data_IF_480957445651
#
_entry.id   IF_480957445651
#
_cell.length_a   1.000
_cell.length_b   1.000
_cell.length_c   1.000
_cell.angle_alpha   90.00
_cell.angle_beta   90.00
_cell.angle_gamma   90.00
#
_symmetry.space_group_name_H-M   'P 1'
#
loop_
_entity.id
_entity.type
_entity.pdbx_description
1 polymer ?
#
# COMPACT_ATOMS: atom_id res chain seq x y z
N UNK A 1 -11.56 -18.83 15.74
CA UNK A 1 -11.52 -17.60 16.22
C UNK A 1 -10.01 -16.93 15.59
N UNK A 2 -9.94 -15.73 14.62
CA UNK A 2 -8.56 -14.71 14.84
C UNK A 2 -8.22 -14.50 16.38
N UNK A 3 -6.92 -15.49 16.69
CA UNK A 3 -6.09 -14.65 17.76
C UNK A 3 -4.86 -14.23 17.35
N UNK A 4 -4.69 -13.05 17.49
CA UNK A 4 -2.95 -12.40 17.35
C UNK A 4 -2.75 -12.53 18.64
N UNK A 5 -1.67 -13.25 18.79
CA UNK A 5 -0.99 -13.67 20.44
C UNK A 5 0.26 -12.56 19.86
N UNK A 6 1.17 -12.68 20.78
CA UNK A 6 2.91 -11.94 20.81
C UNK A 6 3.47 -13.24 19.81
N UNK A 7 3.41 -14.40 19.69
CA UNK A 7 3.88 -15.30 18.74
C UNK A 7 3.18 -15.69 17.26
N UNK A 8 1.90 -14.98 17.07
CA UNK A 8 1.66 -14.91 15.94
C UNK A 8 2.05 -14.62 14.29
N UNK A 9 3.36 -14.11 14.37
CA UNK A 9 4.03 -13.97 13.18
C UNK A 9 5.49 -14.24 13.64
N UNK A 10 5.58 -15.65 14.72
CA UNK A 10 7.09 -16.47 14.36
C UNK A 10 7.23 -18.13 13.54
N UNK A 11 6.57 -17.56 12.41
CA UNK A 11 6.76 -18.37 11.19
C UNK A 11 7.42 -17.70 10.52
N UNK A 12 8.62 -17.27 10.44
CA UNK A 12 9.08 -16.67 9.55
C UNK A 12 9.47 -17.49 8.37
N UNK A 13 9.43 -17.55 7.38
CA UNK A 13 10.08 -18.19 6.23
C UNK A 13 11.16 -17.92 5.46
N UNK A 14 11.30 -16.34 4.97
CA UNK A 14 12.49 -15.82 4.40
C UNK A 14 14.20 -16.36 4.96
N UNK A 15 14.84 -16.22 4.66
CA UNK A 15 16.53 -15.81 4.81
C UNK A 15 16.12 -14.39 5.82
N UNK A 16 15.42 -13.47 6.08
CA UNK A 16 15.79 -12.37 6.60
C UNK A 16 14.82 -12.51 7.74
N UNK A 17 15.23 -12.68 8.87
CA UNK A 17 14.70 -13.08 10.22
C UNK A 17 14.30 -11.97 11.03
N UNK A 18 14.77 -10.69 10.48
CA UNK A 18 14.60 -9.50 11.33
C UNK A 18 13.39 -8.21 11.27
N UNK A 19 12.05 -9.47 11.76
CA UNK A 19 10.71 -8.96 12.02
C UNK A 19 10.70 -7.84 13.58
N UNK A 20 11.02 -6.47 12.98
CA UNK A 20 10.61 -5.14 14.13
C UNK A 20 9.61 -5.28 15.15
N UNK A 21 9.05 -4.45 15.51
CA UNK A 21 8.51 -4.46 16.96
C UNK A 21 7.42 -3.34 16.32
N UNK A 22 7.61 -2.17 15.60
CA UNK A 22 6.67 -1.64 14.62
C UNK A 22 6.02 -2.79 13.38
N UNK A 23 6.82 -3.35 12.97
CA UNK A 23 6.18 -4.61 12.02
C UNK A 23 5.13 -5.33 12.13
N UNK A 24 5.68 -5.92 13.47
CA UNK A 24 4.72 -6.94 14.22
C UNK A 24 3.58 -5.76 14.89
N UNK A 25 3.26 -4.73 15.11
CA UNK A 25 2.12 -3.53 15.05
C UNK A 25 1.55 -3.51 13.84
N UNK A 26 1.93 -3.56 12.99
CA UNK A 26 1.43 -3.11 11.23
C UNK A 26 1.08 -4.26 10.72
N UNK A 27 1.67 -5.37 10.92
CA UNK A 27 1.13 -6.88 10.66
C UNK A 27 -0.70 -6.89 11.76
N UNK A 28 -0.12 -6.52 12.39
CA UNK A 28 -1.20 -6.67 13.22
C UNK A 28 -2.50 -6.07 12.85
N UNK A 29 -2.20 -4.63 12.45
CA UNK A 29 -3.50 -4.51 11.93
C UNK A 29 -3.47 -4.22 10.92
N UNK A 30 -3.14 -4.98 9.63
CA UNK A 30 -3.28 -5.91 8.56
C UNK A 30 -4.20 -6.93 8.65
N UNK A 31 -3.75 -7.96 9.64
CA UNK A 31 -4.82 -9.10 9.48
C UNK A 31 -6.25 -8.55 10.49
N UNK A 32 -6.34 -7.22 11.58
CA UNK A 32 -7.54 -7.07 12.09
C UNK A 32 -8.44 -6.42 10.81
N UNK A 33 -7.71 -5.69 9.89
CA UNK A 33 -8.44 -4.94 8.92
C UNK A 33 -8.95 -6.16 7.86
N UNK A 34 -8.30 -6.82 7.62
CA UNK A 34 -8.26 -8.52 6.54
C UNK A 34 -9.49 -9.06 6.86
N UNK A 35 -9.57 -9.77 8.27
CA UNK A 35 -10.49 -9.51 8.91
C UNK A 35 -11.88 -9.40 8.40
N UNK A 36 -11.98 -8.29 8.62
CA UNK A 36 -13.32 -7.71 8.50
C UNK A 36 -13.77 -7.03 7.07
N UNK A 37 -12.53 -7.20 6.28
CA UNK A 37 -12.42 -6.32 4.62
C UNK A 37 -13.18 -7.67 4.02
N UNK A 38 -14.18 -7.21 2.72
CA UNK A 38 -14.23 -8.28 1.88
C UNK A 38 -13.87 -8.46 1.38
N UNK A 39 -13.71 -9.98 0.72
CA UNK A 39 -12.80 -11.08 0.37
C UNK A 39 -13.29 -10.89 -1.25
N UNK A 40 -11.54 -10.90 -1.96
CA UNK A 40 -10.26 -11.02 -1.44
C UNK A 40 -9.65 -10.08 -0.60
N UNK A 41 -8.92 -9.78 0.14
CA UNK A 41 -8.26 -8.27 0.36
C UNK A 41 -6.98 -8.48 1.00
N UNK A 42 -6.74 -7.20 0.94
CA UNK A 42 -5.08 -7.30 1.10
C UNK A 42 -4.64 -5.62 1.45
N UNK A 43 -4.02 -5.86 2.24
CA UNK A 43 -3.90 -4.60 3.44
C UNK A 43 -2.46 -3.88 3.61
N UNK A 44 -2.11 -2.55 3.34
CA UNK A 44 -1.13 -2.01 3.11
C UNK A 44 -0.80 -0.72 4.48
N UNK A 45 -0.24 -1.20 5.37
CA UNK A 45 -0.10 -0.72 6.64
C UNK A 45 1.46 0.13 6.66
N UNK A 46 1.60 1.29 7.50
CA UNK A 46 2.72 1.79 7.82
C UNK A 46 2.14 2.89 8.90
N UNK A 47 3.55 2.99 10.20
CA UNK A 47 3.52 3.61 11.01
C UNK A 47 1.86 3.60 11.99
N UNK A 48 1.60 2.24 12.43
CA UNK A 48 0.13 1.99 12.95
C UNK A 48 -1.45 2.59 12.00
N UNK A 49 -0.85 2.58 10.98
CA UNK A 49 -2.19 3.13 10.33
C UNK A 49 -2.70 2.06 8.73
N UNK A 50 -3.71 1.69 8.24
CA UNK A 50 -3.71 1.44 7.04
C UNK A 50 -3.72 2.77 5.93
N UNK A 51 -3.00 2.28 4.86
CA UNK A 51 -2.18 3.28 3.77
C UNK A 51 -3.24 2.79 2.49
N UNK A 52 -3.38 1.91 2.16
CA UNK A 52 -3.96 0.53 1.63
C UNK A 52 -4.85 -0.26 1.06
N UNK A 53 -5.77 -0.33 1.11
CA UNK A 53 -6.84 -1.53 1.01
C UNK A 53 -7.50 -2.10 -0.30
N UNK A 54 -7.26 -3.19 -0.82
CA UNK A 54 -8.20 -3.77 -1.72
C UNK A 54 -9.30 -4.76 -0.96
N UNK A 55 -10.66 -4.59 -1.65
CA UNK A 55 -11.06 -5.29 -1.03
C UNK A 55 -12.60 -6.09 -2.36
N UNK A 56 -13.08 -6.97 -1.91
CA UNK A 56 -13.75 -7.83 -3.07
C UNK A 56 -13.42 -8.05 -4.30
N UNK A 57 -11.84 -8.18 -4.30
CA UNK A 57 -11.70 -8.45 -5.29
C UNK A 57 -11.38 -10.24 -5.71
N UNK A 58 -11.76 -10.51 -7.15
CA UNK A 58 -11.40 -11.95 -7.96
C UNK A 58 -10.00 -12.24 -8.22
N UNK A 59 -9.29 -11.56 -8.53
CA UNK A 59 -8.11 -12.03 -8.50
C UNK A 59 -6.90 -11.07 -7.31
N UNK A 60 -5.99 -11.78 -6.89
CA UNK A 60 -4.89 -11.68 -6.04
C UNK A 60 -4.18 -10.70 -6.22
N UNK A 61 -3.83 -11.19 -7.09
CA UNK A 61 -2.30 -9.76 -8.28
C UNK A 61 -3.07 -8.57 -8.39
N UNK A 62 -4.55 -8.50 -8.60
CA UNK A 62 -5.20 -7.84 -9.00
C UNK A 62 -5.91 -7.24 -7.89
N UNK A 63 -5.83 -7.48 -6.52
CA UNK A 63 -5.95 -6.69 -5.13
C UNK A 63 -4.89 -6.03 -4.66
N UNK A 64 -3.75 -6.91 -4.94
CA UNK A 64 -2.38 -6.48 -4.79
C UNK A 64 -2.00 -4.93 -4.66
N UNK A 65 -2.30 -4.98 -6.25
CA UNK A 65 -1.99 -3.76 -7.29
C UNK A 65 -2.71 -3.01 -6.53
N UNK A 66 -4.24 -2.81 -6.70
CA UNK A 66 -5.26 -2.17 -6.10
C UNK A 66 -5.04 -1.28 -4.64
N UNK A 67 -4.75 -2.26 -3.93
CA UNK A 67 -4.49 -1.63 -2.58
C UNK A 67 -2.72 -0.96 -2.93
N UNK A 68 -1.81 -1.64 -3.11
CA UNK A 68 -0.55 -0.81 -3.40
C UNK A 68 -0.85 0.66 -3.78
N UNK A 69 -1.85 0.71 -5.13
CA UNK A 69 -1.88 1.93 -6.13
C UNK A 69 -2.49 3.02 -5.14
N UNK A 70 -3.45 2.73 -3.61
CA UNK A 70 -3.85 3.31 -2.91
C UNK A 70 -3.04 3.78 -1.81
N UNK A 71 -1.83 2.79 -1.40
CA UNK A 71 -0.90 3.01 -0.80
C UNK A 71 0.34 4.07 -1.05
N UNK A 72 0.52 3.73 -2.33
CA UNK A 72 1.47 5.10 -3.36
C UNK A 72 0.59 6.03 -3.45
N UNK A 73 -0.41 6.87 -3.74
CA UNK A 73 -1.41 7.63 -4.05
C UNK A 73 -1.07 8.37 -2.04
N UNK A 74 -1.18 7.73 -1.10
CA UNK A 74 -1.07 7.82 0.25
C UNK A 74 0.04 8.74 0.41
N UNK A 75 1.20 7.80 -0.42
CA UNK A 75 3.06 8.35 -0.18
C UNK A 75 3.20 9.69 -1.02
N UNK A 76 2.37 9.92 -2.40
CA UNK A 76 2.47 10.93 -3.11
C UNK A 76 1.89 12.26 -2.22
N UNK A 77 1.04 12.30 -1.71
CA UNK A 77 0.01 13.13 -0.82
C UNK A 77 0.82 13.94 0.15
N UNK A 78 2.46 13.31 0.68
CA UNK A 78 3.31 13.61 1.36
C UNK A 78 4.38 13.78 1.11
N UNK A 79 4.24 14.12 -0.77
CA UNK A 79 5.64 14.87 -1.58
C UNK A 79 6.20 16.09 -1.03
N UNK A 80 6.81 17.13 -1.04
CA UNK A 80 7.02 18.23 -0.90
C UNK A 80 6.02 19.42 -1.79
N UNK A 81 6.14 18.50 -3.37
CA UNK A 81 5.34 18.86 -4.12
C UNK A 81 3.56 19.15 -3.83
N UNK A 82 3.12 18.01 -3.32
CA UNK A 82 1.97 18.41 -3.02
C UNK A 82 1.57 19.07 -1.70
N UNK A 83 2.53 18.88 -0.84
CA UNK A 83 2.65 19.64 0.39
C UNK A 83 2.47 21.06 0.62
N UNK A 84 3.35 21.37 -0.70
CA UNK A 84 3.78 22.68 -1.37
C UNK A 84 2.89 23.51 -2.37
N UNK A 85 1.79 22.50 -2.44
CA UNK A 85 0.33 22.93 -3.66
C UNK A 85 -0.11 24.63 -2.30
N UNK A 86 -0.66 25.94 -3.62
CA UNK A 86 -0.84 26.80 -3.21
C UNK A 86 -2.34 27.09 -3.44
N UNK A 87 -3.30 26.58 -2.33
CA UNK A 87 -4.80 26.51 -3.01
C UNK A 87 -5.27 27.94 -2.77
N UNK A 88 -6.18 28.49 -3.31
CA UNK A 88 -7.26 29.41 -3.38
C UNK A 88 -7.42 29.50 -1.49
N UNK A 89 -7.93 31.14 -1.39
CA UNK A 89 -8.33 31.05 0.33
C UNK A 89 -9.57 30.50 0.28
N UNK A 90 -10.64 30.74 -0.14
CA UNK A 90 -11.66 30.17 0.30
C UNK A 90 -12.20 28.69 -0.16
N UNK A 91 -11.15 27.22 -0.60
CA UNK A 91 -11.55 26.58 -1.39
C UNK A 91 -11.77 25.60 0.54
N UNK A 92 -13.26 25.02 -0.32
CA UNK A 92 -13.32 23.45 1.02
C UNK A 92 -12.79 22.43 0.85
N UNK A 93 -12.63 22.05 2.27
CA UNK A 93 -12.12 20.77 2.13
C UNK A 93 -11.89 20.01 1.58
N UNK A 94 -13.29 19.42 0.99
CA UNK A 94 -13.58 18.31 -0.24
C UNK A 94 -13.25 18.66 -1.07
N UNK A 95 -12.91 20.09 -1.40
CA UNK A 95 -12.48 20.35 -3.13
C UNK A 95 -11.20 20.01 -3.17
N UNK A 96 -10.33 20.49 -2.29
CA UNK A 96 -8.85 20.51 -2.19
C UNK A 96 -8.95 19.01 -1.87
N UNK A 97 -9.13 18.13 -0.76
CA UNK A 97 -9.07 16.71 -1.25
C UNK A 97 -8.81 16.30 -2.94
N UNK A 98 -10.20 16.45 -3.35
CA UNK A 98 -10.23 15.72 -4.54
C UNK A 98 -9.44 16.46 -5.40
N UNK A 99 -9.56 17.95 -5.68
CA UNK A 99 -8.01 18.43 -6.55
C UNK A 99 -7.03 18.16 -5.87
N UNK A 100 -6.46 17.31 -5.02
CA UNK A 100 -4.91 17.06 -4.27
C UNK A 100 -5.23 15.22 -5.51
N UNK A 101 -6.24 14.30 -5.52
CA UNK A 101 -6.32 13.12 -5.53
C UNK A 101 -6.59 13.12 -7.37
N UNK A 102 -7.54 14.37 -8.09
CA UNK A 102 -6.91 14.28 -9.31
C UNK A 102 -5.21 15.30 -9.83
N UNK A 103 -4.84 15.70 -9.19
CA UNK A 103 -3.43 16.19 -9.51
C UNK A 103 -2.42 15.63 -9.35
N UNK A 104 -2.55 14.47 -8.20
CA UNK A 104 -1.46 13.36 -8.49
C UNK A 104 -2.05 12.19 -9.62
N UNK A 105 -3.47 12.22 -10.32
CA UNK A 105 -3.42 11.15 -10.91
C UNK A 105 -2.85 11.43 -12.40
N UNK A 106 -3.38 10.40 -13.18
CA UNK A 106 -2.97 10.64 -14.67
C UNK A 106 -3.85 12.07 -15.21
N UNK A 107 -5.09 12.11 -14.64
CA UNK A 107 -6.34 12.76 -15.09
C UNK A 107 -5.69 14.36 -14.50
N UNK A 108 -4.40 14.99 -14.14
CA UNK A 108 -3.92 15.73 -13.73
C UNK A 108 -4.48 17.17 -14.17
N UNK A 109 -4.61 17.25 -15.96
CA UNK A 109 -4.79 17.97 -16.74
C UNK A 109 -6.15 18.92 -16.49
N UNK A 110 -7.58 18.14 -15.77
CA UNK A 110 -8.88 18.40 -15.51
C UNK A 110 -8.54 19.49 -13.95
N UNK A 111 -7.22 19.57 -13.37
CA UNK A 111 -7.09 20.68 -12.97
C UNK A 111 -6.25 21.68 -12.59
N UNK A 112 -5.03 21.00 -13.80
CA UNK A 112 -4.03 22.36 -14.35
C UNK A 112 -4.32 22.64 -15.79
N UNK A 113 -5.31 22.54 -16.34
CA UNK A 113 -5.86 23.08 -17.99
C UNK A 113 -6.04 24.99 -17.62
N UNK A 114 -5.54 25.05 -18.75
CA UNK A 114 -5.46 26.52 -18.66
C UNK A 114 -6.84 27.08 -18.28
N UNK A 115 -7.65 28.26 -17.40
CA UNK A 115 -8.77 28.37 -17.10
C UNK A 115 -9.24 27.85 -16.17
N UNK A 116 -8.75 26.74 -15.97
CA UNK A 116 -8.94 25.79 -15.06
C UNK A 116 -8.28 25.67 -13.87
N UNK A 117 -7.52 25.71 -13.58
CA UNK A 117 -6.29 25.86 -12.27
C UNK A 117 -6.84 26.90 -11.73
N UNK A 118 -7.35 28.05 -11.91
CA UNK A 118 -7.25 29.49 -11.32
C UNK A 118 -8.02 28.93 -10.29
N UNK A 119 -9.44 28.37 -10.43
CA UNK A 119 -10.52 27.76 -9.83
C UNK A 119 -10.23 27.39 -8.24
N UNK A 120 -9.03 26.27 -8.38
CA UNK A 120 -8.39 25.32 -7.40
C UNK A 120 -6.99 26.53 -6.55
N UNK A 121 -5.80 26.42 -7.45
CA UNK A 121 -4.67 27.20 -7.35
C UNK A 121 -4.63 29.08 -7.28
N UNK A 122 -3.87 29.35 -6.66
CA UNK A 122 -3.45 30.98 -6.55
C UNK A 122 -2.14 31.00 -7.42
N UNK A 123 -1.21 29.98 -7.64
CA UNK A 123 -0.44 29.95 -9.05
C UNK A 123 -0.12 28.28 -9.47
N UNK A 124 -0.55 28.69 -10.90
CA UNK A 124 -0.39 27.51 -11.12
C UNK A 124 0.52 26.27 -10.74
N UNK A 125 0.83 25.39 -10.05
CA UNK A 125 1.52 23.94 -9.93
C UNK A 125 2.33 23.15 -11.07
N UNK A 126 3.21 22.97 -11.02
CA UNK A 126 4.23 22.47 -11.61
C UNK A 126 3.58 20.74 -12.45
N UNK A 127 3.70 20.21 -13.77
CA UNK A 127 2.96 18.78 -13.58
C UNK A 127 3.76 18.17 -12.50
N UNK A 128 3.36 17.06 -12.18
CA UNK A 128 4.02 16.20 -10.79
C UNK A 128 4.26 14.94 -11.96
N UNK A 129 5.61 15.21 -12.77
CA UNK A 129 5.70 14.06 -13.74
C UNK A 129 5.79 12.61 -13.46
N UNK A 130 5.83 11.49 -14.04
CA UNK A 130 5.54 10.30 -13.56
C UNK A 130 6.94 9.91 -13.27
N UNK A 131 8.34 10.39 -13.77
CA UNK A 131 9.78 10.15 -13.32
C UNK A 131 9.62 10.87 -11.58
N UNK A 132 9.07 12.29 -11.29
CA UNK A 132 8.98 12.78 -10.39
C UNK A 132 8.67 12.47 -8.98
N UNK A 133 7.11 11.52 -9.67
CA UNK A 133 6.40 10.53 -8.63
C UNK A 133 7.16 8.68 -8.35
N UNK A 134 7.87 8.38 -9.17
CA UNK A 134 8.64 7.64 -9.17
C UNK A 134 10.00 7.50 -8.19
N UNK A 135 10.27 9.05 -8.34
CA UNK A 135 11.55 9.38 -7.76
C UNK A 135 11.38 9.20 -6.23
N UNK A 136 9.98 9.69 -5.97
CA UNK A 136 9.65 10.16 -4.41
C UNK A 136 8.87 8.81 -3.94
N UNK A 137 8.37 7.83 -4.91
CA UNK A 137 7.84 6.76 -4.10
C UNK A 137 8.76 5.69 -3.63
N UNK A 138 10.26 5.91 -4.21
CA UNK A 138 11.14 4.76 -4.62
C UNK A 138 12.28 5.26 -2.66
N UNK A 139 11.55 6.30 -2.43
CA UNK A 139 11.83 6.64 -0.88
C UNK A 139 11.37 5.92 0.04
N UNK A 140 10.02 5.43 -0.36
CA UNK A 140 9.36 4.92 0.49
C UNK A 140 9.51 3.61 1.34
N UNK A 141 9.34 3.26 2.46
CA UNK A 141 10.09 1.74 3.12
C UNK A 141 9.15 1.27 4.28
N UNK A 142 10.07 0.64 4.52
CA UNK A 142 9.23 0.09 6.23
C UNK A 142 7.72 -0.37 6.15
N UNK A 143 7.06 -0.36 4.99
CA UNK A 143 5.60 -0.58 4.87
C UNK A 143 5.58 -2.19 5.03
N UNK A 144 4.44 -2.93 5.95
CA UNK A 144 4.18 -3.87 6.22
C UNK A 144 2.59 -4.43 4.92
N UNK A 145 2.64 -5.23 4.53
CA UNK A 145 1.46 -6.12 4.28
C UNK A 145 1.01 -7.02 4.59
N UNK A 146 -0.64 -7.10 4.12
CA UNK A 146 -0.94 -8.39 5.07
C UNK A 146 -2.39 -8.75 3.28
N UNK A 147 -2.59 -9.95 3.64
CA UNK A 147 -3.12 -11.23 2.47
C UNK A 147 -4.12 -12.26 2.93
N UNK A 148 -5.12 -11.96 2.73
CA UNK A 148 -6.35 -12.64 3.67
C UNK A 148 -6.12 -14.40 3.13
N UNK A 149 -5.71 -14.55 2.07
CA UNK A 149 -5.26 -15.80 1.41
C UNK A 149 -3.82 -15.68 1.22
N UNK A 150 -3.23 -17.13 0.95
CA UNK A 150 -1.69 -16.98 0.13
C UNK A 150 -2.06 -16.04 -1.38
N UNK A 151 -0.43 -15.54 -1.36
CA UNK A 151 0.33 -15.28 -2.58
C UNK A 151 0.25 -16.52 -3.70
N UNK A 152 -0.49 -16.39 -4.95
CA UNK A 152 -0.03 -17.46 -5.86
C UNK A 152 1.08 -17.35 -6.31
N UNK A 153 2.07 -16.36 -6.55
CA UNK A 153 3.15 -15.94 -7.14
C UNK A 153 3.98 -14.88 -6.89
N UNK A 154 4.96 -14.82 -6.68
CA UNK A 154 6.06 -13.84 -6.41
C UNK A 154 5.86 -12.35 -7.17
N UNK A 155 5.06 -12.41 -8.00
CA UNK A 155 4.51 -11.08 -8.69
C UNK A 155 3.76 -9.89 -7.89
N UNK A 156 3.05 -10.58 -6.80
CA UNK A 156 2.57 -9.64 -5.19
C UNK A 156 3.63 -9.41 -5.00
N UNK A 157 4.83 -9.98 -4.51
CA UNK A 157 5.97 -9.70 -3.85
C UNK A 157 6.59 -8.05 -4.75
N UNK A 158 6.80 -8.85 -5.96
CA UNK A 158 7.39 -7.39 -6.90
C UNK A 158 6.54 -6.33 -6.82
N UNK A 159 4.87 -6.82 -7.06
CA UNK A 159 4.03 -5.64 -6.94
C UNK A 159 4.45 -4.31 -5.29
N UNK A 160 4.29 -5.22 -4.30
CA UNK A 160 4.34 -4.74 -2.83
C UNK A 160 5.72 -4.23 -2.65
N UNK A 161 7.27 -4.63 -3.26
CA UNK A 161 7.93 -3.74 -3.38
C UNK A 161 8.32 -2.61 -3.64
N UNK A 162 7.78 -2.43 -4.55
CA UNK A 162 7.81 -0.73 -5.17
C UNK A 162 7.34 0.15 -4.61
N UNK A 163 6.32 -0.24 -3.30
CA UNK A 163 5.13 0.32 -2.45
C UNK A 163 6.15 0.69 -1.49
N UNK A 164 7.43 0.10 -1.46
CA UNK A 164 8.37 0.34 -0.23
C UNK A 164 8.09 -0.57 1.09
N UNK A 165 7.67 -2.30 0.55
CA UNK A 165 7.43 -3.11 1.38
C UNK A 165 8.24 -3.72 1.98
N UNK A 166 8.53 -4.08 2.85
CA UNK A 166 9.88 -4.93 3.84
C UNK A 166 9.12 -6.26 4.51
N UNK A 167 7.68 -6.05 5.09
CA UNK A 167 6.96 -7.09 5.69
C UNK A 167 5.79 -7.35 5.35
N UNK A 168 6.00 -8.75 5.38
CA UNK A 168 4.48 -9.42 4.69
C UNK A 168 3.83 -10.63 5.65
N UNK A 169 3.04 -10.86 5.92
CA UNK A 169 2.27 -11.84 6.49
C UNK A 169 1.11 -12.13 5.70
N UNK A 170 1.03 -13.27 5.49
CA UNK A 170 -0.06 -14.48 4.62
C UNK A 170 -0.03 -16.00 5.36
N UNK A 171 -1.22 -16.33 4.60
CA UNK A 171 -1.54 -17.99 5.59
C UNK A 171 -0.33 -19.08 5.22
N UNK A 172 0.31 -18.81 3.95
CA UNK A 172 0.31 -19.68 3.28
C UNK A 172 0.10 -21.04 2.70
N UNK A 173 0.56 -21.86 1.94
CA UNK A 173 -0.11 -23.00 1.09
C UNK A 173 0.01 -22.85 0.05
N UNK A 174 0.28 -22.21 -0.71
CA UNK A 174 0.51 -22.42 -2.10
C UNK A 174 1.59 -23.19 -2.23
N UNK A 175 0.88 -23.72 -3.75
CA UNK A 175 2.13 -24.96 -4.18
C UNK A 175 3.23 -24.18 -4.81
N UNK A 176 3.48 -22.56 -4.91
CA UNK A 176 4.59 -22.12 -5.70
C UNK A 176 4.74 -21.14 -4.39
N UNK A 177 4.80 -21.39 -3.10
CA UNK A 177 5.15 -20.44 -1.60
C UNK A 177 6.87 -20.89 -1.98
N UNK A 178 7.94 -21.75 -2.46
CA UNK A 178 9.09 -21.55 -2.74
C UNK A 178 9.37 -20.52 -3.99
N UNK A 179 8.77 -20.18 -4.48
CA UNK A 179 8.78 -18.79 -5.55
C UNK A 179 8.15 -17.60 -5.24
N UNK A 180 7.53 -17.41 -4.05
CA UNK A 180 7.33 -16.30 -2.99
C UNK A 180 7.81 -16.25 -2.25
N UNK A 181 8.97 -17.11 -1.61
CA UNK A 181 9.77 -17.09 -0.54
C UNK A 181 11.29 -16.56 -1.32
N UNK A 182 11.23 -17.27 -2.30
CA UNK A 182 12.37 -16.67 -3.15
C UNK A 182 12.46 -14.91 -3.54
N UNK A 183 11.18 -14.84 -4.06
CA UNK A 183 11.10 -13.12 -4.32
C UNK A 183 11.10 -12.25 -3.28
N UNK A 184 10.66 -12.82 -1.84
CA UNK A 184 11.01 -12.05 -0.79
C UNK A 184 12.43 -11.70 -0.26
N UNK A 185 13.35 -13.30 -0.11
CA UNK A 185 15.01 -12.68 -0.14
C UNK A 185 15.44 -12.20 -0.78
N UNK A 186 14.91 -12.29 -2.53
CA UNK A 186 15.65 -11.12 -3.39
C UNK A 186 15.87 -9.96 -3.04
N UNK A 187 14.50 -8.84 -2.21
CA UNK A 187 14.45 -7.97 -1.90
C UNK A 187 15.04 -7.54 -0.17
N UNK A 188 15.18 -8.40 0.70
CA UNK A 188 15.13 -9.04 2.09
C UNK A 188 13.97 -8.59 2.84
N UNK A 189 12.87 -9.09 1.80
CA UNK A 189 11.80 -8.73 2.54
C UNK A 189 11.37 -10.01 3.66
N UNK A 190 10.70 -9.47 4.62
CA UNK A 190 10.80 -10.74 6.06
C UNK A 190 9.07 -11.14 5.37
N UNK A 191 9.41 -12.65 5.22
CA UNK A 191 7.64 -13.03 5.31
C UNK A 191 7.02 -13.60 6.51
N UNK A 192 6.09 -13.55 6.81
CA UNK A 192 5.44 -14.72 8.20
C UNK A 192 4.65 -15.23 7.64
N UNK A 193 4.26 -16.25 7.84
CA UNK A 193 3.35 -17.63 7.49
C UNK A 193 2.48 -17.85 8.33
N UNK A 194 1.27 -17.08 8.90
CA UNK A 194 0.01 -17.39 9.74
C UNK A 194 -0.79 -18.55 10.00
N UNK A 195 -0.58 -19.02 8.62
CA UNK A 195 -1.15 -20.42 8.44
C UNK A 195 -2.87 -20.35 8.87
N UNK A 196 -3.27 -19.20 8.84
CA UNK A 196 -4.81 -18.71 8.82
C UNK A 196 -5.46 -17.54 7.94
N UNK A 197 -6.47 -18.36 6.92
CA UNK A 197 -7.20 -17.56 5.65
C UNK A 197 -8.01 -16.89 7.14
N UNK A 198 -8.48 -15.64 6.31
CA UNK A 198 -9.24 -14.29 6.61
C UNK A 198 -10.45 -14.58 5.55
N UNK A 199 -10.93 -15.46 5.16
CA UNK A 199 -11.93 -15.05 4.06
C UNK A 199 -13.39 -13.86 4.92
N UNK A 200 -13.54 -12.99 4.18
CA UNK A 200 -14.96 -12.39 4.93
C UNK A 200 -16.27 -12.14 3.37
N UNK A 201 -17.16 -12.44 3.71
CA UNK A 201 -18.42 -12.41 2.98
C UNK A 201 -19.73 -11.90 3.62
#
# INVERSE_FOLDING_TARGET
>A
ELVIDGNFFDNIVTDNKALTAQAKTDLTIAMITLKYTQSNSVCYVKNGQAIGIGAGQQSRIHCTRLAGQKADNWWLRQSPQVLGLQFVDNIKRPDRDNTIDIYISDDYMDVLAEGEWQKYFKVKPEVFTREAKRAWLDKNSGVSVGSDAFFPFGDNVERAHKSGVNFIAQPGGSVRDDNVIDTCNKYGIVMSFTGIRLFHH
#
